data_IF_536273311386
#
_entry.id   IF_536273311386
#
_cell.length_a   1.000
_cell.length_b   1.000
_cell.length_c   1.000
_cell.angle_alpha   90.00
_cell.angle_beta   90.00
_cell.angle_gamma   90.00
#
_symmetry.space_group_name_H-M   'P 1'
#
loop_
_entity.id
_entity.type
_entity.pdbx_description
1 polymer ?
#
# COMPACT_ATOMS: atom_id res chain seq x y z
N UNK A 1 -12.76 6.18 6.31
CA UNK A 1 -12.70 4.95 5.55
C UNK A 1 -12.68 3.97 6.75
N UNK A 2 -14.03 3.17 6.91
CA UNK A 2 -13.89 2.48 8.25
C UNK A 2 -12.87 1.05 7.84
N UNK A 3 -12.39 0.74 8.94
CA UNK A 3 -11.17 -0.20 9.18
C UNK A 3 -11.61 -1.75 8.79
N UNK A 4 -12.38 -2.29 8.91
CA UNK A 4 -13.01 -2.98 8.25
C UNK A 4 -13.19 -3.05 6.25
N UNK A 5 -14.02 -1.68 6.15
CA UNK A 5 -14.09 -1.62 4.83
C UNK A 5 -12.76 -1.92 4.29
N UNK A 6 -11.86 -1.09 4.61
CA UNK A 6 -10.21 -1.03 4.12
C UNK A 6 -9.71 -2.13 3.96
N UNK A 7 -10.07 -2.82 4.97
CA UNK A 7 -9.40 -4.92 5.42
C UNK A 7 -9.78 -5.61 3.60
N UNK A 8 -11.48 -5.13 3.70
CA UNK A 8 -11.89 -6.19 2.49
C UNK A 8 -11.35 -5.33 1.36
N UNK A 9 -11.02 -3.88 0.95
CA UNK A 9 -10.81 -3.61 -0.31
C UNK A 9 -9.39 -4.13 -0.68
N UNK A 10 -8.75 -4.12 0.32
CA UNK A 10 -7.05 -4.39 -0.19
C UNK A 10 -7.40 -6.15 -0.28
N UNK A 11 -8.27 -7.08 0.08
CA UNK A 11 -8.34 -8.16 -0.23
C UNK A 11 -8.59 -8.52 -1.57
N UNK A 12 -9.69 -7.34 -2.16
CA UNK A 12 -9.98 -7.34 -3.24
C UNK A 12 -8.60 -6.90 -4.27
N UNK A 13 -7.98 -6.34 -3.94
CA UNK A 13 -6.52 -5.68 -4.40
C UNK A 13 -5.90 -6.73 -4.83
N UNK A 14 -5.63 -7.67 -3.66
CA UNK A 14 -5.23 -8.95 -3.65
C UNK A 14 -5.40 -10.06 -4.77
N UNK A 15 -6.96 -10.20 -5.09
CA UNK A 15 -7.50 -10.93 -6.03
C UNK A 15 -7.69 -10.63 -7.06
N UNK A 16 -6.88 -9.41 -7.35
CA UNK A 16 -6.96 -8.99 -9.07
C UNK A 16 -8.43 -7.92 -9.38
N UNK A 17 -9.48 -8.13 -8.35
CA UNK A 17 -10.65 -7.75 -8.78
C UNK A 17 -10.71 -5.99 -8.66
N UNK A 18 -10.43 -5.63 -7.88
CA UNK A 18 -10.31 -3.98 -7.21
C UNK A 18 -8.92 -3.38 -7.72
N UNK A 19 -9.34 -2.52 -8.92
CA UNK A 19 -7.92 -2.00 -8.98
C UNK A 19 -7.71 -0.72 -8.36
N UNK A 20 -6.30 0.01 -8.47
CA UNK A 20 -6.07 1.06 -7.54
C UNK A 20 -5.54 1.86 -8.57
N UNK A 21 -6.01 3.42 -8.36
CA UNK A 21 -5.56 4.11 -9.21
C UNK A 21 -4.52 4.87 -8.66
N UNK A 22 -3.86 4.85 -9.58
CA UNK A 22 -2.40 5.45 -9.86
C UNK A 22 -2.21 7.30 -10.40
N UNK A 23 -2.03 7.99 -9.41
CA UNK A 23 -2.24 9.57 -9.21
C UNK A 23 -1.13 10.07 -10.53
N UNK A 24 -0.15 9.25 -9.16
CA UNK A 24 1.12 10.09 -9.51
C UNK A 24 1.91 9.64 -10.40
N UNK A 25 2.38 7.98 -9.81
CA UNK A 25 3.41 7.36 -10.50
C UNK A 25 2.78 6.72 -11.45
N UNK A 26 2.17 7.27 -12.55
CA UNK A 26 1.14 7.01 -13.99
C UNK A 26 1.29 7.05 -14.93
N UNK A 27 3.04 6.96 -15.46
CA UNK A 27 3.61 6.65 -16.65
C UNK A 27 3.73 5.99 -17.70
N UNK A 28 3.12 5.19 -18.90
CA UNK A 28 3.08 4.07 -19.49
C UNK A 28 2.04 3.05 -18.76
N UNK A 29 1.62 3.31 -17.62
CA UNK A 29 0.47 2.61 -17.05
C UNK A 29 -1.21 2.38 -18.03
N UNK A 30 -1.06 1.19 -18.22
CA UNK A 30 -2.39 0.57 -18.78
C UNK A 30 -3.47 1.28 -18.60
N UNK A 31 -4.51 1.41 -18.82
CA UNK A 31 -6.15 1.64 -18.64
C UNK A 31 -6.69 0.92 -17.73
N UNK A 32 -7.56 1.32 -16.88
CA UNK A 32 -9.33 0.06 -16.52
C UNK A 32 -9.80 0.37 -16.13
N UNK A 33 -10.75 -0.71 -16.68
CA UNK A 33 -12.33 -0.18 -17.06
C UNK A 33 -12.68 0.15 -15.49
N UNK A 34 -12.48 -0.75 -14.40
CA UNK A 34 -12.70 -1.19 -13.34
C UNK A 34 -12.64 0.28 -12.24
N UNK A 35 -12.12 1.56 -12.49
CA UNK A 35 -11.62 2.50 -12.26
C UNK A 35 -13.03 3.28 -12.77
N UNK A 36 -13.69 3.94 -11.94
CA UNK A 36 -14.70 4.80 -12.32
C UNK A 36 -14.22 6.30 -12.36
N UNK A 37 -12.96 6.59 -11.85
CA UNK A 37 -13.13 8.33 -11.58
C UNK A 37 -11.51 8.59 -12.13
N UNK A 38 -10.58 7.33 -12.89
CA UNK A 38 -9.13 7.55 -13.29
C UNK A 38 -9.06 6.73 -14.27
N UNK A 39 -8.25 6.57 -15.13
CA UNK A 39 -8.24 6.00 -16.10
C UNK A 39 -6.76 4.81 -16.08
N UNK A 40 -5.80 4.80 -15.12
CA UNK A 40 -4.54 4.06 -14.75
C UNK A 40 -4.61 3.34 -13.83
N UNK A 41 -4.76 2.49 -13.81
CA UNK A 41 -4.45 2.11 -12.56
C UNK A 41 -3.78 0.18 -12.53
N UNK A 42 -3.47 -0.35 -11.40
CA UNK A 42 -3.63 -1.91 -11.25
C UNK A 42 -3.38 -2.49 -9.91
N UNK A 43 -2.87 -3.71 -9.79
CA UNK A 43 -2.68 -4.34 -8.40
C UNK A 43 -1.70 -4.27 -7.59
N UNK A 44 -1.23 -3.69 -6.85
CA UNK A 44 -0.17 -3.96 -6.11
C UNK A 44 -0.31 -4.85 -5.11
N UNK A 45 -0.13 -6.41 -5.36
CA UNK A 45 -0.47 -7.39 -4.67
C UNK A 45 0.48 -7.28 -3.55
N UNK A 46 1.90 -7.21 -3.12
CA UNK A 46 3.04 -6.73 -2.72
C UNK A 46 2.61 -6.03 -1.58
N UNK A 47 2.34 -4.51 -2.22
CA UNK A 47 2.84 -3.47 -1.22
C UNK A 47 1.07 -3.46 -0.56
N UNK A 48 -0.32 -4.17 -0.84
CA UNK A 48 -1.67 -4.51 -0.47
C UNK A 48 -1.02 -5.46 0.67
N UNK A 49 -0.85 -6.43 0.86
CA UNK A 49 -0.27 -7.48 1.67
C UNK A 49 0.25 -6.64 2.63
N UNK A 50 1.45 -5.71 2.78
CA UNK A 50 2.06 -5.19 3.81
C UNK A 50 1.31 -4.22 4.37
N UNK A 51 0.23 -3.36 3.70
CA UNK A 51 -0.63 -2.58 4.09
C UNK A 51 -1.74 -3.11 5.07
N UNK A 52 -2.49 -4.64 4.79
CA UNK A 52 -3.18 -5.05 5.04
C UNK A 52 -2.61 -5.85 6.31
N UNK A 53 -1.52 -6.45 6.73
CA UNK A 53 -1.19 -6.72 8.01
C UNK A 53 -0.95 -5.26 8.53
N UNK A 54 -0.09 -3.94 8.66
CA UNK A 54 -0.29 -3.03 9.25
C UNK A 54 -1.93 -2.49 9.92
N UNK A 55 -2.68 -2.90 8.86
CA UNK A 55 -4.23 -2.37 9.68
C UNK A 55 -4.63 -3.34 10.63
N UNK A 56 -4.65 -4.54 10.44
CA UNK A 56 -4.98 -5.64 11.40
C UNK A 56 -3.85 -5.54 12.74
N UNK A 57 -2.65 -5.03 12.39
CA UNK A 57 -2.26 -4.91 13.98
C UNK A 57 -2.62 -3.62 14.17
N UNK A 58 -3.00 -2.91 14.25
CA UNK A 58 -4.13 -1.57 13.97
C UNK A 58 -5.03 -1.71 15.02
N UNK A 59 -5.48 -2.97 14.30
CA UNK A 59 -6.95 -3.64 15.00
C UNK A 59 -6.77 -4.61 16.34
N UNK A 60 -5.77 -4.91 16.19
CA UNK A 60 -5.16 -6.18 17.28
C UNK A 60 -4.56 -4.87 18.63
N UNK A 61 -4.22 -3.59 18.29
CA UNK A 61 -3.60 -3.10 19.37
C UNK A 61 -4.99 -2.14 19.59
N UNK A 62 -6.26 -1.72 19.19
CA UNK A 62 -7.15 -1.12 19.57
C UNK A 62 -7.88 -2.14 20.24
N UNK A 63 -8.23 -3.59 20.18
CA UNK A 63 -9.06 -4.36 21.08
C UNK A 63 -7.90 -4.55 21.86
N UNK A 64 -6.94 -4.47 21.94
CA UNK A 64 -6.02 -4.86 23.36
C UNK A 64 -6.50 -3.80 24.43
N UNK A 65 -6.53 -1.96 23.96
CA UNK A 65 -7.06 -1.04 24.21
C UNK A 65 -8.24 -0.57 25.08
N UNK A 66 -9.55 -2.01 24.14
CA UNK A 66 -10.54 -2.30 24.63
C UNK A 66 -11.43 -1.05 23.78
N UNK A 67 -11.15 -0.74 22.76
CA UNK A 67 -11.48 0.72 21.57
C UNK A 67 -12.58 -0.73 21.13
N UNK A 68 -13.87 -0.18 20.45
CA UNK A 68 -14.93 -1.24 19.42
C UNK A 68 -14.19 -1.13 18.15
N UNK A 69 -13.38 -1.65 17.68
CA UNK A 69 -13.11 -2.36 16.41
C UNK A 69 -13.83 -2.04 14.88
N UNK A 70 -15.13 -2.07 15.47
CA UNK A 70 -16.03 -1.46 14.05
C UNK A 70 -16.58 0.01 14.00
N UNK A 71 -16.25 0.49 14.75
CA UNK A 71 -16.30 1.95 14.86
C UNK A 71 -14.92 2.59 14.89
N UNK A 72 -13.40 1.80 14.27
CA UNK A 72 -12.74 2.53 14.06
C UNK A 72 -12.66 3.00 12.30
N UNK A 73 -12.46 4.29 12.80
CA UNK A 73 -11.84 4.75 11.15
C UNK A 73 -10.39 4.94 10.98
N UNK A 74 -9.87 4.86 10.11
CA UNK A 74 -8.65 5.16 9.56
C UNK A 74 -8.48 6.97 9.05
N UNK A 75 -7.85 7.77 10.34
CA UNK A 75 -7.89 9.20 10.31
C UNK A 75 -6.62 9.86 9.28
N UNK A 76 -5.89 8.42 10.02
CA UNK A 76 -4.29 9.59 9.13
C UNK A 76 -3.66 7.85 8.27
N UNK A 77 -3.22 8.09 6.70
CA UNK A 77 -2.56 6.91 6.42
C UNK A 77 -1.50 7.92 5.40
N UNK A 78 -0.28 7.05 5.45
CA UNK A 78 0.70 7.90 5.28
C UNK A 78 1.93 6.99 4.81
N UNK A 79 2.65 7.19 3.62
CA UNK A 79 3.78 6.58 3.15
C UNK A 79 4.77 7.48 3.23
N UNK A 80 6.72 7.19 4.01
CA UNK A 80 7.64 7.99 3.83
C UNK A 80 8.73 7.71 2.65
N UNK A 81 9.16 7.93 2.41
CA UNK A 81 10.59 7.25 1.87
C UNK A 81 11.40 6.82 2.56
N UNK A 82 12.41 5.44 3.26
CA UNK A 82 12.72 5.03 3.96
C UNK A 82 14.38 4.99 3.45
N UNK A 83 15.40 4.16 4.08
CA UNK A 83 16.57 3.94 3.61
C UNK A 83 16.72 3.34 2.18
N UNK A 84 17.73 3.85 1.42
CA UNK A 84 18.04 3.31 0.16
C UNK A 84 19.15 2.10 0.89
N UNK A 85 18.91 0.86 -0.17
CA UNK A 85 19.91 -0.15 0.37
C UNK A 85 20.92 0.06 -0.90
N UNK A 86 22.11 0.11 -1.31
CA UNK A 86 22.72 0.18 -2.02
C UNK A 86 23.34 -1.41 -2.77
N UNK A 87 23.06 -1.23 -4.24
CA UNK A 87 23.17 -2.61 -4.81
C UNK A 87 23.82 -2.40 -6.25
N UNK A 88 24.81 -3.21 -6.90
CA UNK A 88 25.47 -2.90 -8.28
C UNK A 88 25.20 -4.20 -9.13
N UNK A 89 25.15 -4.34 -10.32
CA UNK A 89 24.71 -5.38 -11.00
C UNK A 89 25.93 -5.48 -12.29
N UNK A 90 26.56 -6.14 -12.53
CA UNK A 90 27.91 -5.89 -13.70
C UNK A 90 26.38 -5.64 -14.96
N UNK A 91 27.67 -5.12 -15.82
CA UNK A 91 26.94 -5.23 -17.29
C UNK A 91 27.88 -5.12 -18.12
N UNK A 92 27.92 -4.99 -19.49
CA UNK A 92 28.85 -6.01 -20.73
C UNK A 92 29.63 -5.01 -20.52
N UNK A 93 30.92 -4.90 -21.48
CA UNK A 93 31.99 -4.03 -21.32
C UNK A 93 32.76 -3.73 -19.48
N UNK A 94 32.59 -4.61 -18.91
CA UNK A 94 32.99 -4.33 -17.71
C UNK A 94 32.53 -3.17 -16.93
N UNK A 95 31.39 -2.63 -17.11
CA UNK A 95 30.84 -1.44 -16.29
C UNK A 95 29.91 -2.53 -15.30
N UNK A 96 29.55 -1.30 -14.55
CA UNK A 96 28.71 -1.75 -13.20
C UNK A 96 27.06 -0.83 -13.32
N UNK A 97 26.01 -1.16 -12.88
CA UNK A 97 24.76 0.21 -12.91
C UNK A 97 24.24 -0.24 -11.63
N UNK A 98 23.54 0.70 -11.03
CA UNK A 98 22.83 0.69 -9.60
C UNK A 98 21.88 0.18 -9.87
N UNK A 99 21.69 -0.65 -8.86
CA UNK A 99 20.48 -1.51 -8.66
C UNK A 99 20.03 -1.55 -6.95
N UNK A 100 19.35 -0.05 -6.52
CA UNK A 100 19.17 0.16 -5.60
C UNK A 100 17.82 -0.47 -5.10
N UNK A 101 17.73 -0.70 -3.85
CA UNK A 101 16.33 -1.49 -2.77
C UNK A 101 15.70 -0.03 -2.25
N UNK A 102 15.00 0.44 -2.54
CA UNK A 102 14.33 1.53 -1.80
C UNK A 102 13.28 1.32 -0.89
N UNK A 103 13.68 1.50 0.57
CA UNK A 103 12.61 0.89 1.69
C UNK A 103 11.51 1.97 2.01
N UNK A 104 10.20 1.65 2.92
CA UNK A 104 9.11 2.40 2.85
C UNK A 104 8.69 2.55 4.72
N UNK A 105 8.59 3.67 4.63
CA UNK A 105 7.79 3.74 6.17
C UNK A 105 6.57 4.36 6.08
N UNK A 106 5.34 3.32 6.32
CA UNK A 106 4.04 3.21 6.78
C UNK A 106 3.68 3.75 8.00
N UNK A 107 2.65 5.08 7.68
CA UNK A 107 2.38 4.91 9.61
C UNK A 107 1.03 5.37 8.98
N UNK A 108 -0.26 4.99 10.33
CA UNK A 108 -1.64 5.05 9.86
C UNK A 108 -2.15 5.29 11.40
N UNK A 109 -2.95 6.34 11.56
CA UNK A 109 -3.88 6.77 12.94
C UNK A 109 -5.15 5.94 12.49
N UNK A 110 -5.33 5.31 13.55
CA UNK A 110 -7.25 4.93 13.74
C UNK A 110 -7.45 6.21 14.99
N UNK A 111 -8.89 6.55 14.79
CA UNK A 111 -9.48 7.35 15.44
C UNK A 111 -11.25 6.06 15.83
N UNK A 112 -11.37 6.05 17.00
CA UNK A 112 -12.75 5.66 17.63
C UNK A 112 -13.99 6.44 16.64
N UNK A 113 -14.86 6.21 16.51
CA UNK A 113 -15.79 7.28 16.12
C UNK A 113 -17.13 7.44 16.98
#
# INVERSE_FOLDING_TARGET
>A
MMLHSAQAYLEKVMKLEAAVPYRRYKKKVGHRSSLFEFHAGGYPVKAAKFVLATLKNLEANAEFKGLDAERIIVQHAAASRGRVIKDFVPRAFGRSSPNYHVLVHIELVGRES
#
